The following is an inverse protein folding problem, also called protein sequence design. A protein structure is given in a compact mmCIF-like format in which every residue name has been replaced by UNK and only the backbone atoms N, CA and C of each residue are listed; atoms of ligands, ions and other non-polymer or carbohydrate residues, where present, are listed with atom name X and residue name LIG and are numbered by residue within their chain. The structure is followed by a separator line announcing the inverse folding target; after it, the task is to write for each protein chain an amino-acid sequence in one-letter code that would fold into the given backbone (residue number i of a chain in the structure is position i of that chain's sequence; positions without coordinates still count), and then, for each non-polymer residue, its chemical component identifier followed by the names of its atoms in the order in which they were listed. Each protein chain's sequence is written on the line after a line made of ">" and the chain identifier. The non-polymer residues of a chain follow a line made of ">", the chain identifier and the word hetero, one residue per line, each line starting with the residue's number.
data_IF_926707172395
#
_entry.id   IF_926707172395
#
_cell.length_a   1.000
_cell.length_b   1.000
_cell.length_c   1.000
_cell.angle_alpha   90.00
_cell.angle_beta   90.00
_cell.angle_gamma   90.00
#
_symmetry.space_group_name_H-M   'P 1'
#
loop_
_entity.id
_entity.type
_entity.pdbx_description
1 polymer ?
#
# COMPACT_ATOMS: atom_id res chain seq x y z
N UNK A 1 -15.71 -6.86 -14.33
CA UNK A 1 -15.54 -6.25 -12.99
C UNK A 1 -14.02 -7.58 -12.55
N UNK A 2 -13.01 -6.68 -11.72
CA UNK A 2 -12.55 -7.21 -10.69
C UNK A 2 -12.73 -6.54 -9.06
N UNK A 3 -13.19 -7.20 -8.14
CA UNK A 3 -13.34 -6.54 -7.10
C UNK A 3 -12.00 -6.81 -6.05
N UNK A 4 -11.36 -5.45 -5.59
CA UNK A 4 -9.43 -5.59 -4.99
C UNK A 4 -10.11 -5.00 -3.81
N UNK A 5 -9.06 -5.41 -3.08
CA UNK A 5 -8.06 -4.97 -1.71
C UNK A 5 -6.95 -4.39 -1.64
N UNK A 6 -6.24 -3.38 -2.29
CA UNK A 6 -4.58 -2.82 -2.38
C UNK A 6 -4.13 -2.59 -1.39
N UNK A 7 -4.57 -2.24 0.00
CA UNK A 7 -4.25 -1.69 1.20
C UNK A 7 -4.60 -2.78 2.44
N UNK A 8 -4.02 -3.67 2.81
CA UNK A 8 -4.03 -4.63 3.62
C UNK A 8 -2.65 -4.69 4.65
N UNK A 9 -3.05 -5.17 6.02
CA UNK A 9 -1.76 -4.75 6.85
C UNK A 9 -2.13 -6.44 7.59
N UNK A 10 -1.13 -6.75 8.58
CA UNK A 10 -1.24 -7.93 9.23
C UNK A 10 -0.33 -7.81 10.42
N UNK A 11 -0.48 -8.89 11.49
CA UNK A 11 0.73 -8.58 12.74
C UNK A 11 2.07 -8.24 12.10
N UNK A 12 2.46 -8.77 10.70
CA UNK A 12 4.09 -8.28 10.11
C UNK A 12 3.95 -6.83 9.90
N UNK A 13 2.73 -6.00 10.38
CA UNK A 13 3.20 -4.41 10.32
C UNK A 13 2.35 -3.98 11.93
N UNK A 14 0.95 -3.36 11.64
CA UNK A 14 0.46 -2.93 12.54
C UNK A 14 -1.00 -3.62 12.03
N UNK A 15 -1.09 -4.34 11.56
CA UNK A 15 -2.94 -4.98 11.60
C UNK A 15 -2.78 -6.05 13.18
N UNK A 16 -3.85 -6.57 12.84
CA UNK A 16 -4.26 -7.32 14.36
C UNK A 16 -4.46 -8.39 14.38
N UNK A 17 -4.03 -9.14 12.53
CA UNK A 17 -4.79 -10.28 12.77
C UNK A 17 -3.52 -11.07 11.20
N UNK A 18 -2.87 -12.78 11.11
CA UNK A 18 -2.86 -13.10 11.05
C UNK A 18 -2.74 -13.53 9.54
N UNK A 19 -2.00 -13.39 8.54
CA UNK A 19 -2.51 -13.57 6.98
C UNK A 19 -3.55 -14.45 6.99
N UNK A 20 -3.45 -15.20 7.42
CA UNK A 20 -4.79 -16.25 7.09
C UNK A 20 -6.13 -15.64 7.60
N UNK A 21 -6.04 -14.72 7.99
CA UNK A 21 -7.56 -14.29 8.65
C UNK A 21 -7.87 -13.67 7.19
N UNK A 22 -6.84 -12.68 7.04
CA UNK A 22 -6.91 -11.63 5.76
C UNK A 22 -7.34 -12.92 5.07
N UNK A 23 -7.01 -13.69 4.13
CA UNK A 23 -7.45 -14.69 3.37
C UNK A 23 -8.71 -15.15 3.28
N UNK A 24 -9.17 -15.46 4.82
CA UNK A 24 -10.88 -16.03 4.87
C UNK A 24 -11.59 -14.26 4.53
N UNK A 25 -10.92 -13.15 4.97
CA UNK A 25 -11.67 -11.97 4.76
C UNK A 25 -12.10 -11.88 2.94
N UNK A 26 -11.16 -12.15 2.34
CA UNK A 26 -11.28 -11.54 1.16
C UNK A 26 -12.32 -13.00 0.43
N UNK A 27 -12.17 -13.82 0.94
CA UNK A 27 -12.90 -15.10 0.14
C UNK A 27 -14.49 -14.95 0.95
N UNK A 28 -14.76 -14.15 1.88
CA UNK A 28 -15.83 -13.81 2.60
C UNK A 28 -16.49 -13.00 2.14
N UNK A 29 -15.35 -11.98 1.26
CA UNK A 29 -16.22 -10.27 0.83
C UNK A 29 -16.20 -10.63 -0.79
N UNK A 30 -15.77 -11.62 -1.24
CA UNK A 30 -15.58 -12.94 -2.71
C UNK A 30 -14.79 -11.41 -3.40
N UNK A 31 -13.46 -10.93 -2.95
CA UNK A 31 -12.45 -10.43 -3.24
C UNK A 31 -11.58 -11.24 -4.41
N UNK A 32 -11.55 -10.51 -5.74
CA UNK A 32 -10.83 -11.47 -6.61
C UNK A 32 -9.18 -10.71 -6.78
N UNK A 33 -8.62 -9.90 -6.18
CA UNK A 33 -7.65 -9.65 -5.82
C UNK A 33 -7.02 -8.94 -4.31
N UNK A 34 -6.01 -8.76 -4.19
CA UNK A 34 -5.75 -8.33 -2.36
C UNK A 34 -4.41 -8.12 -2.79
N UNK A 35 -3.83 -7.23 -2.13
CA UNK A 35 -2.15 -7.04 -1.82
C UNK A 35 -2.02 -6.85 -0.38
N UNK A 36 -0.77 -7.97 -0.06
CA UNK A 36 -0.22 -7.50 1.05
C UNK A 36 0.68 -6.36 1.11
N UNK A 37 0.28 -5.54 2.13
CA UNK A 37 1.00 -3.80 2.24
C UNK A 37 1.36 -3.98 3.16
N UNK A 38 2.18 -4.29 3.93
CA UNK A 38 3.02 -4.25 5.18
C UNK A 38 3.95 -3.18 5.12
N UNK A 39 3.53 -2.22 6.57
CA UNK A 39 4.60 -1.12 6.31
C UNK A 39 5.68 -1.90 6.05
N UNK A 40 6.99 -0.97 5.75
CA UNK A 40 8.56 -1.40 5.83
C UNK A 40 8.85 -0.88 7.03
N UNK A 41 8.62 0.34 7.22
CA UNK A 41 9.36 0.67 8.82
C UNK A 41 8.49 0.93 9.70
N UNK A 42 7.37 0.69 9.65
CA UNK A 42 7.04 0.65 11.24
C UNK A 42 6.17 -0.57 11.35
N UNK A 43 6.77 -1.19 12.59
CA UNK A 43 7.07 -2.64 12.99
C UNK A 43 6.46 -2.45 14.62
N UNK A 44 5.03 -1.98 14.49
CA UNK A 44 4.87 -2.30 16.73
C UNK A 44 4.94 -3.70 17.31
N UNK A 45 5.10 -4.89 16.71
CA UNK A 45 4.91 -6.10 17.22
C UNK A 45 6.42 -6.36 17.06
N UNK A 46 7.66 -5.98 16.30
CA UNK A 46 9.07 -6.47 15.78
C UNK A 46 9.86 -7.05 17.19
N UNK A 47 9.07 -7.09 18.42
CA UNK A 47 9.83 -7.83 19.99
C UNK A 47 9.22 -9.28 19.71
N UNK A 48 7.86 -9.30 19.19
CA UNK A 48 7.22 -10.41 19.46
C UNK A 48 7.67 -11.36 18.01
N UNK A 49 7.40 -10.91 16.73
CA UNK A 49 7.57 -11.59 15.94
C UNK A 49 9.02 -10.99 14.91
N UNK A 50 9.45 -12.00 14.75
CA UNK A 50 10.64 -11.47 13.98
C UNK A 50 10.51 -11.45 12.47
N UNK A 51 10.83 -10.49 11.79
CA UNK A 51 10.33 -10.12 10.72
C UNK A 51 11.77 -9.61 9.88
N UNK A 52 12.75 -11.17 9.40
CA UNK A 52 13.91 -10.86 8.54
C UNK A 52 13.33 -10.88 7.49
N UNK A 53 12.63 -11.18 6.64
CA UNK A 53 12.33 -11.09 5.38
C UNK A 53 11.07 -10.16 5.12
N UNK A 54 10.68 -9.49 4.08
CA UNK A 54 9.23 -8.37 4.05
C UNK A 54 8.12 -9.29 3.26
N UNK A 55 8.54 -10.01 2.36
CA UNK A 55 7.88 -10.86 2.14
C UNK A 55 7.15 -12.08 2.86
N UNK A 56 7.04 -11.95 3.89
CA UNK A 56 7.19 -13.52 4.47
C UNK A 56 5.62 -12.99 5.48
N UNK A 57 4.76 -12.21 4.73
CA UNK A 57 3.25 -12.00 5.16
C UNK A 57 2.61 -12.67 3.75
N UNK A 58 3.04 -11.72 1.98
CA UNK A 58 2.60 -12.14 1.01
C UNK A 58 3.47 -13.60 0.91
N UNK A 59 4.41 -14.35 1.06
CA UNK A 59 4.65 -15.83 0.86
C UNK A 59 3.65 -16.50 1.94
N UNK A 60 3.57 -16.56 3.49
CA UNK A 60 2.30 -16.95 3.88
C UNK A 60 1.15 -17.21 3.03
N UNK A 61 0.14 -15.75 2.88
CA UNK A 61 -0.83 -15.43 2.00
C UNK A 61 -0.79 -16.60 0.70
N UNK A 62 0.13 -16.38 -0.03
CA UNK A 62 0.21 -17.22 -0.99
C UNK A 62 0.08 -18.29 -1.00
N UNK A 63 1.05 -18.89 -0.02
CA UNK A 63 0.60 -21.04 0.22
C UNK A 63 -0.59 -21.49 0.40
N UNK A 64 -1.45 -20.15 1.62
CA UNK A 64 -2.88 -20.49 1.79
C UNK A 64 -3.81 -20.60 0.63
N UNK A 65 -3.48 -20.26 -0.79
CA UNK A 65 -4.65 -20.28 -2.02
C UNK A 65 -4.99 -21.74 -2.45
N UNK A 66 -5.41 -22.13 -2.62
CA UNK A 66 -6.41 -23.12 -2.93
C UNK A 66 -6.03 -23.54 -4.27
N UNK A 67 -6.03 -24.75 -5.07
CA UNK A 67 -5.73 -25.16 -6.74
C UNK A 67 -7.01 -24.65 -7.22
N UNK A 68 -6.90 -23.76 -7.98
CA UNK A 68 -8.46 -23.41 -9.74
C UNK A 68 -9.03 -22.59 -8.30
N UNK A 69 -8.79 -21.99 -7.67
CA UNK A 69 -9.80 -20.68 -6.63
C UNK A 69 -9.06 -19.38 -7.67
N UNK A 70 -10.33 -18.65 -7.67
CA UNK A 70 -9.89 -17.21 -8.32
C UNK A 70 -9.60 -16.22 -7.49
N UNK A 71 -9.33 -15.60 -6.43
CA UNK A 71 -8.61 -15.08 -5.42
C UNK A 71 -7.31 -14.88 -6.31
N UNK A 72 -6.39 -13.98 -6.40
CA UNK A 72 -5.45 -13.49 -6.52
C UNK A 72 -4.93 -12.84 -5.58
N UNK A 73 -3.24 -13.22 -4.93
CA UNK A 73 -2.63 -12.34 -4.45
C UNK A 73 -1.58 -12.09 -4.73
N UNK A 74 -0.99 -10.61 -4.82
CA UNK A 74 0.10 -9.79 -5.40
C UNK A 74 1.00 -9.77 -4.37
N UNK A 75 2.17 -9.79 -4.28
CA UNK A 75 3.40 -8.91 -3.29
C UNK A 75 3.26 -7.48 -3.41
N UNK A 76 3.20 -6.56 -2.03
CA UNK A 76 3.77 -5.53 -2.32
C UNK A 76 3.60 -5.05 -0.48
N UNK A 77 4.34 -3.41 -0.55
CA UNK A 77 4.56 -3.14 0.61
C UNK A 77 4.43 -1.45 0.52
N UNK A 78 3.72 -0.91 2.15
CA UNK A 78 3.56 0.35 2.46
C UNK A 78 5.10 1.26 2.32
N UNK A 79 5.36 2.25 1.76
CA UNK A 79 6.87 2.77 1.74
C UNK A 79 6.52 3.92 2.92
N UNK A 80 6.58 3.71 4.40
CA UNK A 80 6.21 4.39 5.47
C UNK A 80 6.98 5.25 5.49
N UNK A 81 6.73 7.03 5.02
CA UNK A 81 7.74 8.03 5.31
C UNK A 81 7.05 9.08 6.31
N UNK A 82 7.43 10.00 6.88
CA UNK A 82 7.12 11.30 7.57
C UNK A 82 6.40 12.37 6.18
N UNK A 83 5.52 13.02 6.56
CA UNK A 83 4.90 13.80 5.40
C UNK A 83 5.99 15.06 4.93
N UNK A 84 6.15 15.30 4.06
CA UNK A 84 6.27 15.13 2.46
C UNK A 84 7.25 13.98 2.51
N UNK A 85 7.35 13.11 1.86
CA UNK A 85 6.20 12.18 1.15
C UNK A 85 4.83 11.94 1.43
N UNK A 86 5.18 11.47 2.73
CA UNK A 86 3.78 10.76 3.28
C UNK A 86 4.05 8.77 3.13
N UNK A 87 2.97 8.20 3.09
CA UNK A 87 2.67 6.96 2.98
C UNK A 87 2.46 6.51 1.18
N UNK A 88 3.05 5.42 0.70
CA UNK A 88 2.87 4.94 -0.69
C UNK A 88 2.74 3.62 -0.67
N UNK A 89 1.74 2.66 -0.87
CA UNK A 89 2.00 1.23 -1.56
C UNK A 89 2.58 1.42 -2.92
N UNK A 90 3.53 0.14 -2.97
CA UNK A 90 4.11 0.13 -4.28
C UNK A 90 3.76 -1.52 -4.13
N UNK A 91 2.60 -2.28 -5.12
CA UNK A 91 2.35 -3.57 -5.33
C UNK A 91 2.80 -3.87 -6.57
N UNK A 92 2.42 -5.58 -6.95
CA UNK A 92 3.37 -6.45 -8.14
C UNK A 92 4.69 -6.03 -7.98
N UNK A 93 4.64 -5.88 -6.87
CA UNK A 93 6.70 -6.12 -6.71
C UNK A 93 7.28 -7.64 -6.71
N UNK A 94 8.30 -7.45 -7.21
CA UNK A 94 8.99 -9.18 -7.11
C UNK A 94 9.46 -9.61 -5.61
N UNK A 95 9.98 -8.52 -4.92
CA UNK A 95 10.45 -8.28 -3.93
C UNK A 95 10.97 -7.19 -2.84
N UNK A 96 9.92 -7.27 -1.87
CA UNK A 96 9.72 -6.10 -1.04
C UNK A 96 10.89 -5.10 -0.57
N UNK A 97 12.25 -6.85 -0.10
CA UNK A 97 12.98 -6.17 1.07
C UNK A 97 13.59 -5.14 0.19
N UNK A 98 14.23 -4.65 -1.00
CA UNK A 98 15.33 -4.09 -1.57
C UNK A 98 14.35 -3.01 -1.51
N UNK A 99 13.34 -2.74 -1.19
CA UNK A 99 12.54 -1.25 -1.12
C UNK A 99 13.09 -0.19 0.57
N UNK A 100 13.38 -1.27 1.32
CA UNK A 100 13.78 -0.90 2.38
C UNK A 100 14.61 0.30 2.61
N UNK A 101 14.74 1.54 2.35
CA UNK A 101 15.79 2.72 2.15
C UNK A 101 14.89 4.05 2.87
N UNK A 102 16.00 4.68 3.54
CA UNK A 102 15.62 5.78 4.26
C UNK A 102 15.18 7.07 3.80
N UNK A 103 15.67 7.28 2.46
CA UNK A 103 15.10 7.95 1.11
C UNK A 103 13.67 7.67 0.45
N UNK A 104 12.48 7.70 0.89
CA UNK A 104 11.46 7.14 -0.04
C UNK A 104 11.33 7.43 -1.49
N UNK A 105 12.31 8.37 -2.29
CA UNK A 105 12.24 8.74 -3.21
C UNK A 105 12.83 7.13 -3.95
N UNK A 106 14.15 6.95 -3.26
CA UNK A 106 15.19 6.09 -3.74
C UNK A 106 14.14 4.41 -3.57
N UNK A 107 12.86 4.38 -2.65
CA UNK A 107 12.28 3.44 -2.88
C UNK A 107 11.01 3.06 -3.43
N UNK A 108 10.71 4.46 -3.69
CA UNK A 108 9.76 4.86 -5.33
C UNK A 108 10.22 4.47 -6.47
N UNK A 109 11.75 4.43 -6.66
CA UNK A 109 12.94 4.39 -8.26
C UNK A 109 12.72 2.60 -7.69
N UNK A 110 13.10 1.95 -6.77
CA UNK A 110 13.59 0.48 -6.34
C UNK A 110 12.14 0.00 -7.03
N UNK A 111 10.71 0.00 -6.74
CA UNK A 111 9.92 -0.44 -6.74
C UNK A 111 9.52 -0.02 -8.42
N UNK A 112 9.65 1.09 -9.11
CA UNK A 112 9.45 1.06 -10.36
C UNK A 112 10.21 0.09 -11.47
N UNK A 113 11.73 -0.03 -10.80
CA UNK A 113 12.32 -1.03 -11.69
C UNK A 113 11.79 -2.61 -11.91
N UNK A 114 10.81 -2.85 -10.52
CA UNK A 114 10.49 -3.85 -10.84
C UNK A 114 9.10 -4.07 -11.77
N UNK A 115 9.01 -2.80 -11.78
CA UNK A 115 7.47 -2.78 -12.43
C UNK A 115 6.39 -2.73 -11.59
N UNK A 116 6.72 -2.02 -10.22
CA UNK A 116 5.45 -1.55 -9.51
C UNK A 116 4.70 -1.16 -9.77
N UNK A 117 3.39 -0.96 -9.60
CA UNK A 117 2.49 0.17 -9.87
C UNK A 117 2.62 0.32 -7.88
N UNK A 118 2.82 2.06 -7.85
CA UNK A 118 3.22 2.75 -6.77
C UNK A 118 1.78 3.85 -6.83
N UNK A 119 1.07 3.85 -5.47
CA UNK A 119 -0.17 5.03 -5.33
C UNK A 119 0.23 5.27 -3.54
N UNK A 120 -0.28 6.72 -3.62
CA UNK A 120 -0.49 7.48 -2.93
C UNK A 120 -1.39 7.08 -1.79
N UNK A 121 -1.12 7.06 -0.13
CA UNK A 121 -1.77 6.52 0.36
C UNK A 121 -2.47 7.47 1.10
N UNK A 122 -3.88 7.33 1.68
CA UNK A 122 -4.67 8.53 2.59
C UNK A 122 -4.14 10.17 2.98
N UNK A 123 -3.84 10.51 1.54
CA UNK A 123 -3.47 12.02 1.69
C UNK A 123 -3.67 13.26 2.50
N UNK A 124 -4.61 12.52 3.12
CA UNK A 124 -6.12 13.14 3.84
C UNK A 124 -5.27 12.92 5.29
N UNK A 125 -4.87 11.71 5.58
CA UNK A 125 -4.81 11.41 7.27
C UNK A 125 -4.04 12.55 7.90
N UNK A 126 -5.17 13.00 9.06
CA UNK A 126 -4.62 14.03 10.23
C UNK A 126 -3.47 14.00 10.81
N UNK A 127 -2.89 12.85 11.51
CA UNK A 127 -1.54 12.50 11.46
C UNK A 127 -0.20 13.08 10.54
N UNK A 128 -0.65 13.18 9.79
CA UNK A 128 0.13 13.86 8.75
C UNK A 128 0.08 15.25 8.00
N UNK A 129 -1.36 15.41 8.21
CA UNK A 129 -2.11 16.56 7.57
C UNK A 129 -3.11 17.08 8.82
N UNK A 130 -2.27 18.08 9.65
CA UNK A 130 -3.29 18.77 10.74
C UNK A 130 -4.93 18.95 10.06
N UNK A 131 -5.08 19.53 9.25
CA UNK A 131 -6.52 20.22 8.59
C UNK A 131 -6.95 19.16 8.04
N UNK A 132 -6.33 18.27 7.60
CA UNK A 132 -6.96 16.81 6.66
C UNK A 132 -7.40 16.91 5.47
N UNK A 133 -6.21 18.10 4.77
CA UNK A 133 -6.20 18.40 3.69
C UNK A 133 -6.12 18.02 2.78
N UNK A 134 -5.98 16.96 1.45
CA UNK A 134 -4.71 16.63 0.46
C UNK A 134 -4.48 17.78 0.02
N UNK A 135 -3.14 17.85 -0.67
CA UNK A 135 -2.25 18.76 -1.41
C UNK A 135 -1.03 18.13 -1.75
N UNK A 136 -0.65 18.54 -3.14
CA UNK A 136 0.78 18.14 -3.15
C UNK A 136 2.22 19.21 -2.71
N UNK A 137 3.16 18.64 -2.35
CA UNK A 137 4.23 19.51 -1.40
C UNK A 137 5.06 19.38 -3.36
N UNK A 138 6.13 20.27 -2.90
CA UNK A 138 7.43 20.29 -3.65
C UNK A 138 7.78 18.79 -4.30
N UNK A 139 8.13 17.95 -2.96
CA UNK A 139 8.47 16.45 -3.56
C UNK A 139 7.66 15.63 -4.06
N UNK A 140 6.33 16.07 -3.83
CA UNK A 140 4.94 15.02 -4.37
C UNK A 140 5.29 15.77 -5.92
N UNK A 141 5.20 16.86 -6.76
CA UNK A 141 5.57 17.61 -8.01
C UNK A 141 6.56 16.69 -8.84
N UNK A 142 7.46 16.56 -7.48
CA UNK A 142 9.34 16.21 -8.38
C UNK A 142 8.63 14.94 -8.39
N UNK A 143 8.10 14.06 -7.65
CA UNK A 143 8.09 12.70 -8.11
C UNK A 143 6.70 12.22 -8.98
N UNK A 144 6.02 12.94 -9.37
CA UNK A 144 4.92 13.11 -10.32
C UNK A 144 5.66 13.48 -11.75
N UNK A 145 6.87 14.24 -11.53
CA UNK A 145 7.67 14.41 -12.81
C UNK A 145 8.35 13.56 -12.99
N UNK A 146 9.09 13.01 -12.32
CA UNK A 146 9.49 11.51 -12.43
C UNK A 146 8.84 10.39 -13.07
N UNK A 147 7.12 10.43 -12.52
CA UNK A 147 6.56 9.35 -12.78
C UNK A 147 6.77 8.11 -11.88
N UNK A 148 6.79 8.72 -10.71
CA UNK A 148 7.27 7.42 -9.69
C UNK A 148 6.35 6.95 -9.07
N UNK A 149 4.80 7.83 -8.80
CA UNK A 149 3.57 6.96 -8.23
C UNK A 149 2.58 7.35 -9.50
N UNK A 150 1.42 6.83 -9.53
CA UNK A 150 0.58 6.12 -10.57
C UNK A 150 -1.04 6.21 -10.23
N UNK A 151 -1.22 6.47 -9.00
CA UNK A 151 -2.13 6.26 -7.89
C UNK A 151 -2.24 6.89 -6.96
N UNK A 152 -3.13 7.34 -6.76
CA UNK A 152 -3.71 8.15 -4.94
C UNK A 152 -5.12 7.60 -4.30
N UNK A 153 -5.33 7.46 -3.22
CA UNK A 153 -6.44 6.92 -2.46
C UNK A 153 -6.88 8.48 -2.14
N UNK A 154 -8.49 7.87 -3.36
CA UNK A 154 -9.72 9.03 -2.88
C UNK A 154 -10.50 8.68 -1.67
N UNK A 155 -10.47 7.30 -1.43
CA UNK A 155 -11.05 6.39 -0.62
C UNK A 155 -10.04 5.69 0.34
N UNK A 156 -10.20 5.75 1.75
CA UNK A 156 -9.30 5.13 2.35
C UNK A 156 -10.37 4.28 3.89
N UNK A 157 -10.44 3.22 4.21
CA UNK A 157 -11.16 3.05 5.40
C UNK A 157 -12.75 3.84 4.99
N UNK A 158 -12.54 4.45 6.45
CA UNK A 158 -14.36 5.58 6.63
C UNK A 158 -13.84 6.86 6.05
N UNK A 159 -12.92 7.15 5.19
CA UNK A 159 -12.65 8.70 4.70
C UNK A 159 -12.77 8.61 3.35
N UNK A 160 -13.08 9.62 2.74
CA UNK A 160 -13.05 10.30 1.50
C UNK A 160 -12.19 11.56 1.29
N UNK A 161 -11.68 11.82 0.51
CA UNK A 161 -11.05 13.49 -0.05
C UNK A 161 -11.63 13.61 -1.05
N UNK A 162 -12.21 14.84 -1.26
CA UNK A 162 -12.83 15.30 -2.63
C UNK A 162 -11.30 15.93 -3.42
N UNK A 163 -9.87 16.53 -2.48
CA UNK A 163 -8.66 16.84 -2.92
C UNK A 163 -8.08 15.77 -3.41
N UNK A 164 -8.24 14.75 -2.81
CA UNK A 164 -7.33 13.43 -3.49
C UNK A 164 -8.36 13.38 -4.60
N UNK A 165 -9.89 13.52 -5.39
CA UNK A 165 -9.84 13.01 -6.62
C UNK A 165 -9.69 14.31 -7.63
N UNK A 166 -9.74 15.68 -6.81
CA UNK A 166 -9.04 16.66 -7.24
C UNK A 166 -7.88 17.07 -8.24
N UNK A 167 -7.02 16.26 -7.23
CA UNK A 167 -5.80 15.61 -7.54
C UNK A 167 -5.18 14.78 -8.37
N UNK A 168 -6.06 13.62 -8.24
CA UNK A 168 -6.30 12.60 -9.49
C UNK A 168 -6.35 12.84 -10.69
N UNK A 169 -7.85 13.33 -10.73
CA UNK A 169 -8.38 13.59 -12.25
C UNK A 169 -7.12 14.82 -12.55
N UNK A 170 -6.48 16.00 -11.98
CA UNK A 170 -5.60 16.71 -12.80
C UNK A 170 -4.37 16.19 -12.96
N UNK A 171 -4.08 15.25 -12.16
CA UNK A 171 -2.60 14.91 -12.98
C UNK A 171 -3.00 13.16 -14.09
N UNK A 172 -3.63 13.18 -13.98
CA UNK A 172 -3.91 11.58 -14.51
C UNK A 172 -3.61 10.09 -13.56
N UNK A 173 -3.79 10.51 -12.55
CA UNK A 173 -3.35 8.95 -11.50
C UNK A 173 -4.69 8.31 -11.55
N UNK A 174 -4.31 7.04 -11.13
CA UNK A 174 -5.76 6.02 -10.82
C UNK A 174 -6.02 6.55 -9.66
N UNK A 175 -7.40 6.80 -9.64
CA UNK A 175 -8.36 6.95 -8.31
C UNK A 175 -8.64 5.26 -7.31
N UNK A 176 -8.21 5.24 -6.47
CA UNK A 176 -8.39 4.18 -5.68
C UNK A 176 -8.66 4.31 -4.64
N UNK A 177 -9.70 3.38 -3.97
CA UNK A 177 -10.29 2.85 -2.34
C UNK A 177 -9.90 1.45 -2.31
N UNK A 178 -9.59 1.65 -0.67
CA UNK A 178 -8.75 0.72 0.20
C UNK A 178 -9.45 0.39 1.17
N UNK A 179 -9.74 -0.50 1.89
CA UNK A 179 -10.00 -0.60 3.61
C UNK A 179 -8.29 -0.01 4.61
N UNK A 180 -7.57 -0.06 4.05
CA UNK A 180 -6.36 0.03 4.80
C UNK A 180 -6.39 -0.57 6.97
N UNK A 181 -7.17 -2.14 6.50
CA UNK A 181 -7.29 -2.22 7.39
C UNK A 181 -6.17 -3.98 8.16
#
# INVERSE_FOLDING_TARGET
>A
IISSDLHIHTVFSDGEVWPSIRIKEARRDSLDLISMTEHLEYLPYKNDIIITDRNRSFNISKALLIKDELLMIVNGSEITKPMPPGHFNAIFVKDVNPLLNSNGEKSMIEANKQGAFVFWNHPNWVANRDDGIARLDKMHERLLEKKLFHGIEVVNANTYSEEALALALENNLTIMGTSDI
#
